data_IF_658232315566
#
_entry.id   IF_658232315566
#
_cell.length_a   1.000
_cell.length_b   1.000
_cell.length_c   1.000
_cell.angle_alpha   90.00
_cell.angle_beta   90.00
_cell.angle_gamma   90.00
#
_symmetry.space_group_name_H-M   'P 1'
#
loop_
_entity.id
_entity.type
_entity.pdbx_description
1 polymer ?
#
# COMPACT_ATOMS: atom_id res chain seq x y z
N UNK A 1 2.84 -9.99 41.43
CA UNK A 1 3.32 -8.82 40.95
C UNK A 1 4.66 -7.93 41.12
N UNK A 2 5.37 -8.67 40.03
CA UNK A 2 6.83 -8.28 40.08
C UNK A 2 7.15 -7.07 39.38
N UNK A 3 8.01 -6.46 39.55
CA UNK A 3 8.08 -5.15 39.20
C UNK A 3 9.03 -4.93 37.64
N UNK A 4 8.27 -4.61 37.11
CA UNK A 4 8.52 -4.24 35.52
C UNK A 4 9.13 -2.67 35.35
N UNK A 5 10.39 -2.77 35.92
CA UNK A 5 11.34 -1.69 36.10
C UNK A 5 12.70 -1.62 34.71
N UNK A 6 13.28 -2.81 34.35
CA UNK A 6 14.38 -3.02 34.03
C UNK A 6 15.06 -3.10 32.38
N UNK A 7 13.02 -3.38 31.81
CA UNK A 7 13.92 -3.92 30.16
C UNK A 7 14.53 -3.03 29.31
N UNK A 8 14.39 -1.74 29.94
CA UNK A 8 14.62 -0.67 28.53
C UNK A 8 15.33 0.64 28.97
N UNK A 9 16.40 0.91 30.15
CA UNK A 9 17.62 1.65 30.42
C UNK A 9 18.18 1.75 29.61
N UNK A 10 18.47 2.99 29.21
CA UNK A 10 19.65 3.64 28.51
C UNK A 10 20.32 5.24 29.28
N UNK A 11 21.56 5.45 29.85
CA UNK A 11 22.05 6.36 30.68
C UNK A 11 23.11 7.20 29.43
N UNK A 12 23.28 8.82 30.24
CA UNK A 12 24.26 9.20 29.52
C UNK A 12 25.82 8.25 29.72
N UNK A 13 26.02 8.05 30.54
CA UNK A 13 27.04 7.11 30.84
C UNK A 13 27.55 6.21 29.57
N UNK A 14 26.36 5.74 29.18
CA UNK A 14 26.48 4.59 28.11
C UNK A 14 27.14 5.28 26.62
N UNK A 15 27.00 6.43 26.56
CA UNK A 15 27.60 7.35 25.36
C UNK A 15 28.29 8.41 25.65
N UNK A 16 29.29 8.20 26.48
CA UNK A 16 30.44 8.77 26.96
C UNK A 16 31.46 8.72 26.27
N UNK A 17 31.23 7.75 25.63
CA UNK A 17 32.60 7.21 24.75
C UNK A 17 32.16 8.16 23.22
N UNK A 18 31.35 7.72 22.66
CA UNK A 18 30.69 8.72 21.40
C UNK A 18 30.70 10.32 21.41
N UNK A 19 30.16 10.62 22.92
CA UNK A 19 30.07 12.37 23.41
C UNK A 19 31.44 12.71 23.43
N UNK A 20 32.24 12.01 23.84
CA UNK A 20 33.90 12.81 24.58
C UNK A 20 34.87 12.43 23.23
N UNK A 21 34.23 12.16 22.16
CA UNK A 21 35.47 11.48 20.85
C UNK A 21 36.09 12.35 20.35
N UNK A 22 37.73 12.74 19.99
CA UNK A 22 38.53 13.81 19.95
C UNK A 22 37.76 14.13 18.49
N UNK A 23 37.98 16.00 18.60
CA UNK A 23 37.11 16.29 17.10
C UNK A 23 35.72 16.03 17.59
N UNK A 24 35.10 17.75 16.91
CA UNK A 24 33.88 18.14 17.27
C UNK A 24 33.80 19.15 18.37
N UNK A 25 32.22 19.04 18.67
CA UNK A 25 31.78 19.77 19.78
C UNK A 25 31.03 18.91 20.82
N UNK A 26 31.98 18.44 21.72
CA UNK A 26 31.66 18.05 22.87
C UNK A 26 30.31 18.46 23.69
N UNK A 27 29.83 19.64 23.91
CA UNK A 27 28.56 20.25 24.52
C UNK A 27 27.71 19.70 23.73
N UNK A 28 27.65 19.80 21.96
CA UNK A 28 26.73 19.69 21.21
C UNK A 28 26.39 17.84 21.32
N UNK A 29 26.88 17.37 21.23
CA UNK A 29 26.80 15.59 21.57
C UNK A 29 26.08 15.71 22.80
N UNK A 30 26.94 15.67 23.98
CA UNK A 30 26.01 15.53 25.30
C UNK A 30 24.66 16.24 25.25
N UNK A 31 24.49 17.50 24.63
CA UNK A 31 23.08 17.79 24.90
C UNK A 31 22.13 17.31 24.12
N UNK A 32 22.75 16.60 22.82
CA UNK A 32 21.75 15.71 22.16
C UNK A 32 21.64 14.34 22.45
N UNK A 33 22.33 14.03 23.74
CA UNK A 33 22.69 12.42 24.30
C UNK A 33 21.13 13.05 25.56
N UNK A 34 21.04 13.99 25.95
CA UNK A 34 20.56 14.31 27.11
C UNK A 34 18.84 14.19 26.36
N UNK A 35 18.50 14.77 25.00
CA UNK A 35 17.60 15.08 24.38
C UNK A 35 16.82 14.30 24.01
N UNK A 36 17.63 13.34 23.69
CA UNK A 36 17.29 12.12 22.97
C UNK A 36 16.96 10.96 23.99
N UNK A 37 17.75 10.86 24.99
CA UNK A 37 17.03 10.28 26.51
C UNK A 37 15.69 10.77 27.27
N UNK A 38 15.54 11.96 27.26
CA UNK A 38 14.33 12.62 27.79
C UNK A 38 13.46 12.47 26.77
N UNK A 39 13.47 12.43 25.32
CA UNK A 39 12.52 11.77 24.54
C UNK A 39 11.75 10.36 24.50
N UNK A 40 13.41 9.36 24.82
CA UNK A 40 12.99 7.87 25.08
C UNK A 40 12.11 7.65 26.24
N UNK A 41 12.47 8.25 27.09
CA UNK A 41 11.42 8.59 28.43
C UNK A 41 9.85 8.63 28.05
N UNK A 42 9.80 9.42 27.59
CA UNK A 42 8.40 9.89 26.70
C UNK A 42 7.71 8.59 26.31
N UNK A 43 8.39 8.48 24.96
CA UNK A 43 8.35 7.35 23.92
C UNK A 43 8.15 5.70 24.73
N UNK A 44 8.45 5.90 25.71
CA UNK A 44 8.50 4.41 26.80
C UNK A 44 6.85 4.55 27.22
N UNK A 45 6.63 5.65 27.75
CA UNK A 45 4.88 5.63 28.10
C UNK A 45 4.12 5.94 27.09
N UNK A 46 4.40 5.88 26.01
CA UNK A 46 3.22 6.32 24.75
C UNK A 46 3.12 4.87 23.76
N UNK A 47 4.28 4.38 23.13
CA UNK A 47 4.71 3.57 22.51
C UNK A 47 4.40 1.79 22.52
N UNK A 48 4.54 1.16 21.97
CA UNK A 48 3.92 -0.32 22.29
C UNK A 48 5.45 -0.56 23.22
N UNK A 49 5.38 -2.32 23.37
CA UNK A 49 6.49 -2.71 23.76
C UNK A 49 8.14 -3.00 22.62
N UNK A 50 7.17 -3.54 21.63
CA UNK A 50 8.10 -3.74 20.34
C UNK A 50 8.71 -2.42 19.97
N UNK A 51 7.80 -1.70 19.74
CA UNK A 51 8.11 -0.30 18.94
C UNK A 51 9.38 0.32 20.02
N UNK A 52 9.14 0.24 20.97
CA UNK A 52 10.15 0.54 22.09
C UNK A 52 11.10 -0.10 22.12
N UNK A 53 11.20 -1.15 21.98
CA UNK A 53 12.15 -2.13 21.75
C UNK A 53 13.64 -1.81 20.55
N UNK A 54 12.58 -1.66 19.17
CA UNK A 54 13.15 -1.27 17.85
C UNK A 54 13.96 -0.04 18.27
N UNK A 55 12.79 1.16 19.05
CA UNK A 55 13.98 2.43 19.33
C UNK A 55 15.10 2.06 20.19
N UNK A 56 14.89 1.11 21.32
CA UNK A 56 15.83 0.94 22.09
C UNK A 56 17.54 0.31 21.22
N UNK A 57 17.12 -0.78 20.15
CA UNK A 57 18.13 -0.93 19.87
C UNK A 57 18.49 -0.62 18.90
N UNK A 58 18.20 0.68 17.84
CA UNK A 58 18.75 1.32 17.29
C UNK A 58 19.66 2.76 17.96
N UNK A 59 18.89 2.54 19.37
CA UNK A 59 19.64 3.93 20.15
C UNK A 59 20.95 3.15 20.51
N UNK A 60 21.27 2.15 21.46
CA UNK A 60 22.28 1.57 21.35
C UNK A 60 23.31 1.90 20.98
N UNK A 61 23.64 1.53 19.30
CA UNK A 61 24.30 1.59 18.38
C UNK A 61 25.69 3.07 19.30
N UNK A 62 24.69 3.91 19.15
CA UNK A 62 25.62 5.52 19.26
C UNK A 62 25.75 5.82 18.90
N UNK A 63 25.48 5.06 17.13
CA UNK A 63 25.99 5.99 15.46
C UNK A 63 25.34 7.18 15.30
N UNK A 64 24.45 7.57 16.10
CA UNK A 64 23.33 9.10 16.03
C UNK A 64 24.25 9.86 16.34
N UNK A 65 25.26 9.37 17.75
CA UNK A 65 25.76 10.83 18.39
C UNK A 65 26.61 11.54 17.76
N UNK A 66 26.36 12.47 16.98
CA UNK A 66 26.68 13.32 15.70
C UNK A 66 27.17 14.93 16.37
N UNK A 67 28.12 15.84 16.30
CA UNK A 67 28.09 17.01 16.23
C UNK A 67 27.59 18.12 15.35
N UNK A 68 26.65 17.81 14.88
CA UNK A 68 25.72 18.16 13.40
C UNK A 68 24.64 19.52 14.20
N UNK A 69 25.11 20.45 13.73
CA UNK A 69 24.04 21.57 14.19
C UNK A 69 22.41 21.42 13.58
N UNK A 70 22.66 20.95 12.41
CA UNK A 70 21.37 21.02 11.41
C UNK A 70 20.99 19.47 11.07
N UNK A 71 19.83 19.25 10.90
CA UNK A 71 19.19 18.21 11.06
C UNK A 71 19.29 17.60 9.63
N UNK A 72 19.48 18.05 8.53
CA UNK A 72 19.66 17.72 6.60
C UNK A 72 21.04 17.26 6.54
N UNK A 73 22.49 17.81 7.81
CA UNK A 73 23.72 17.09 7.99
C UNK A 73 23.66 16.11 8.07
N UNK A 74 22.77 15.78 9.11
CA UNK A 74 22.48 14.54 9.99
C UNK A 74 22.49 12.99 9.49
N UNK A 75 23.27 12.32 9.58
CA UNK A 75 23.27 10.86 9.03
C UNK A 75 22.35 9.98 8.97
N UNK A 76 21.14 10.38 9.90
CA UNK A 76 20.15 9.66 10.52
C UNK A 76 18.76 9.96 9.55
N UNK A 77 18.80 11.69 9.28
CA UNK A 77 17.94 12.23 8.49
C UNK A 77 18.54 11.73 6.82
N UNK A 78 19.72 12.00 6.55
CA UNK A 78 19.85 11.36 5.12
C UNK A 78 19.96 9.95 4.82
N UNK A 79 19.98 9.05 5.80
CA UNK A 79 19.03 7.92 5.74
C UNK A 79 17.59 7.68 5.25
N UNK A 80 17.08 8.54 6.65
CA UNK A 80 15.33 8.83 6.35
C UNK A 80 14.88 9.09 5.07
N UNK A 81 15.47 10.23 4.54
CA UNK A 81 14.86 10.45 3.15
C UNK A 81 15.61 10.10 1.89
N UNK A 82 16.61 9.64 2.32
CA UNK A 82 17.35 8.66 0.78
C UNK A 82 17.85 10.45 0.41
N UNK A 83 19.12 10.57 1.12
CA UNK A 83 20.11 12.03 0.69
C UNK A 83 21.39 11.87 0.94
N UNK A 84 22.24 12.21 0.24
CA UNK A 84 23.56 12.12 0.08
C UNK A 84 23.78 10.51 -0.01
N UNK A 85 23.68 10.44 -1.35
CA UNK A 85 23.64 8.59 -1.61
C UNK A 85 23.31 7.63 -0.92
N UNK A 86 22.61 7.83 0.43
CA UNK A 86 21.60 6.99 0.91
C UNK A 86 20.30 6.76 0.01
N UNK A 87 19.70 5.14 0.37
CA UNK A 87 18.70 4.94 0.04
C UNK A 87 17.60 5.07 1.00
N UNK A 88 16.27 5.79 0.46
CA UNK A 88 15.82 5.63 1.64
C UNK A 88 14.88 4.80 2.70
N UNK A 89 15.06 5.10 4.04
CA UNK A 89 15.00 3.86 4.91
C UNK A 89 13.07 4.07 4.94
N UNK A 90 12.60 5.15 5.58
CA UNK A 90 11.40 5.82 6.03
C UNK A 90 11.85 5.09 7.76
N UNK A 91 12.65 4.74 8.06
CA UNK A 91 12.90 3.66 9.83
C UNK A 91 12.51 4.23 10.61
N UNK A 92 11.41 4.66 11.50
CA UNK A 92 11.44 5.05 12.56
C UNK A 92 11.83 5.59 13.29
N UNK A 93 12.74 4.77 13.88
CA UNK A 93 14.01 5.03 15.04
C UNK A 93 14.78 6.10 14.12
N UNK A 94 15.45 6.67 12.94
CA UNK A 94 16.14 7.37 12.37
C UNK A 94 15.57 8.75 12.69
N UNK A 95 13.98 8.57 12.52
CA UNK A 95 12.94 9.80 12.78
C UNK A 95 13.10 10.18 14.24
N UNK A 96 13.02 9.27 15.27
CA UNK A 96 12.90 9.45 16.44
C UNK A 96 14.31 10.18 17.08
N UNK A 97 15.18 9.85 16.62
CA UNK A 97 16.54 10.83 17.13
C UNK A 97 16.32 12.18 16.49
N UNK A 98 16.18 12.54 15.36
CA UNK A 98 15.94 13.78 14.19
C UNK A 98 14.89 14.83 15.45
N UNK A 99 13.53 14.29 15.86
CA UNK A 99 13.15 14.97 16.12
C UNK A 99 13.57 15.05 17.61
N UNK A 100 13.80 14.14 18.30
CA UNK A 100 14.58 14.29 19.99
C UNK A 100 15.18 15.44 20.22
N UNK A 101 16.51 15.41 18.58
CA UNK A 101 17.27 16.47 18.67
C UNK A 101 17.21 17.60 18.27
N UNK A 102 16.12 18.21 17.40
CA UNK A 102 15.96 18.92 16.42
C UNK A 102 14.79 19.84 16.44
N UNK A 103 13.32 19.24 17.48
CA UNK A 103 12.16 19.68 17.85
C UNK A 103 11.94 19.69 19.10
N UNK A 104 12.38 19.60 20.12
CA UNK A 104 12.63 19.69 21.20
C UNK A 104 13.13 21.45 21.71
N UNK A 105 12.54 22.11 22.53
CA UNK A 105 13.11 23.50 22.74
C UNK A 105 12.56 24.99 21.85
N UNK A 106 11.77 24.80 21.05
CA UNK A 106 10.62 25.98 20.25
C UNK A 106 11.44 26.72 19.69
N UNK A 107 12.95 26.10 19.14
CA UNK A 107 13.25 26.55 17.63
C UNK A 107 11.92 26.10 16.40
N UNK A 108 12.06 26.82 15.80
CA UNK A 108 11.59 26.79 14.16
C UNK A 108 12.08 25.56 14.06
N UNK A 109 11.12 24.82 13.44
CA UNK A 109 11.33 23.58 12.91
C UNK A 109 11.77 23.90 11.50
N UNK A 110 13.17 23.67 11.36
CA UNK A 110 14.28 23.56 10.28
C UNK A 110 12.80 22.70 9.00
N UNK A 111 13.07 23.60 7.83
CA UNK A 111 12.74 22.67 6.34
C UNK A 111 13.02 21.05 6.29
N UNK A 112 14.40 20.39 6.87
CA UNK A 112 14.55 18.88 7.05
C UNK A 112 13.69 18.56 7.82
N UNK A 113 13.53 18.80 9.42
CA UNK A 113 12.58 18.35 10.08
C UNK A 113 11.27 18.39 9.11
N UNK A 114 10.53 19.19 8.98
CA UNK A 114 9.10 19.40 7.91
C UNK A 114 8.79 18.34 7.12
N UNK A 115 9.58 18.08 6.05
CA UNK A 115 10.18 17.45 5.37
C UNK A 115 10.09 15.84 5.87
N UNK A 116 10.60 15.37 6.84
CA UNK A 116 10.68 13.89 7.49
C UNK A 116 8.88 13.98 8.36
N UNK A 117 8.31 15.04 8.72
CA UNK A 117 7.12 14.71 9.46
C UNK A 117 6.26 14.94 7.75
N UNK A 118 6.18 15.34 6.25
CA UNK A 118 5.32 14.98 5.57
C UNK A 118 5.80 13.84 5.41
N UNK A 119 6.85 13.77 5.05
CA UNK A 119 7.61 11.51 4.71
C UNK A 119 7.00 10.74 5.60
N UNK A 120 6.98 10.84 6.70
CA UNK A 120 6.41 9.85 7.63
C UNK A 120 4.85 10.14 7.09
N UNK A 121 4.24 11.61 7.44
CA UNK A 121 2.83 11.15 7.16
C UNK A 121 2.33 10.63 6.21
N UNK A 122 2.63 10.76 5.04
CA UNK A 122 2.55 9.54 3.52
C UNK A 122 3.02 7.99 4.26
N UNK A 123 3.90 7.97 5.06
CA UNK A 123 3.96 6.58 5.11
C UNK A 123 3.56 5.87 6.11
N UNK A 124 2.83 6.70 7.01
CA UNK A 124 1.52 6.14 7.98
C UNK A 124 0.47 6.15 7.33
N UNK A 125 0.07 6.95 6.09
CA UNK A 125 -0.80 6.92 5.81
C UNK A 125 -1.98 8.22 6.70
N UNK A 126 -1.41 8.86 7.27
CA UNK A 126 -2.55 10.00 8.24
C UNK A 126 -1.31 11.12 8.70
N UNK A 127 -1.55 12.45 8.65
CA UNK A 127 -1.08 13.37 8.81
C UNK A 127 -0.61 13.44 10.27
N UNK A 128 0.81 13.79 10.52
CA UNK A 128 1.57 13.76 11.81
C UNK A 128 1.94 15.38 11.85
N UNK A 129 1.43 16.41 12.92
CA UNK A 129 1.45 16.96 13.22
C UNK A 129 3.19 17.48 13.53
N UNK A 130 3.66 18.38 12.92
CA UNK A 130 5.09 18.82 13.51
C UNK A 130 5.47 19.47 14.68
N UNK A 131 4.22 20.02 15.33
CA UNK A 131 4.18 20.82 16.00
C UNK A 131 4.66 20.00 17.73
N UNK A 132 4.40 19.03 17.70
CA UNK A 132 4.99 18.01 18.47
C UNK A 132 5.71 16.90 18.13
N UNK A 133 6.36 16.16 19.49
CA UNK A 133 6.88 14.86 18.75
C UNK A 133 5.90 13.94 19.17
N UNK A 134 5.98 13.35 18.19
CA UNK A 134 5.72 12.11 17.44
C UNK A 134 6.17 10.86 18.22
N UNK A 135 4.89 10.15 18.59
CA UNK A 135 5.54 8.53 19.30
C UNK A 135 4.57 7.81 18.90
N UNK A 136 4.17 6.83 17.99
CA UNK A 136 3.09 6.11 17.15
C UNK A 136 2.81 4.95 18.29
N UNK A 137 1.46 4.78 18.20
CA UNK A 137 0.81 3.51 19.11
C UNK A 137 -0.43 3.14 17.99
N UNK A 138 -0.41 2.31 17.56
CA UNK A 138 -1.56 1.56 16.34
C UNK A 138 -2.39 0.22 17.52
N UNK A 139 -3.27 -0.01 17.49
CA UNK A 139 -4.45 -1.29 17.70
C UNK A 139 -3.70 -2.42 16.99
N UNK A 140 -3.03 -2.26 15.92
CA UNK A 140 -2.66 -3.87 15.10
C UNK A 140 -1.15 -3.67 15.59
N UNK A 141 -0.55 -4.34 16.55
CA UNK A 141 0.64 -4.73 16.38
C UNK A 141 1.48 -5.13 14.97
N UNK A 142 1.08 -6.11 14.60
CA UNK A 142 2.01 -6.31 13.17
C UNK A 142 1.95 -4.76 12.45
N UNK A 143 1.19 -4.20 11.63
CA UNK A 143 1.40 -3.10 11.05
C UNK A 143 1.65 -2.00 11.69
N UNK A 144 1.85 -1.75 13.27
CA UNK A 144 2.65 -0.65 13.46
C UNK A 144 3.93 -1.22 13.88
N UNK A 145 4.33 -2.33 13.65
CA UNK A 145 6.03 -3.10 13.66
C UNK A 145 6.11 -2.65 12.29
N UNK A 146 5.54 -3.00 10.90
CA UNK A 146 5.99 -2.68 9.68
C UNK A 146 6.02 -1.21 9.71
N UNK A 147 5.40 -0.57 10.21
CA UNK A 147 5.75 1.46 9.84
C UNK A 147 6.57 1.92 10.46
N UNK A 148 7.06 1.27 11.88
CA UNK A 148 8.40 1.58 12.52
C UNK A 148 9.28 1.33 12.01
N UNK A 149 9.28 -0.49 11.27
CA UNK A 149 10.23 -0.60 10.29
C UNK A 149 10.19 0.02 9.12
N UNK A 150 9.81 0.48 8.34
CA UNK A 150 9.82 0.93 7.09
C UNK A 150 10.36 -0.23 5.73
N UNK A 151 10.94 1.05 5.37
CA UNK A 151 11.93 -0.03 4.36
C UNK A 151 13.25 -0.37 4.74
N UNK A 152 13.49 -0.44 5.71
CA UNK A 152 14.76 -0.96 6.16
C UNK A 152 15.06 -2.12 6.24
N UNK A 153 16.67 -2.37 6.05
CA UNK A 153 17.11 -3.55 5.70
C UNK A 153 18.24 -3.44 6.70
N UNK A 154 18.64 -4.49 7.62
CA UNK A 154 19.78 -4.30 8.14
C UNK A 154 21.17 -5.03 7.48
N UNK A 155 21.17 -4.89 6.41
CA UNK A 155 21.76 -5.83 5.29
C UNK A 155 22.93 -4.44 4.72
N UNK A 156 22.06 -3.27 4.42
CA UNK A 156 22.88 -2.20 3.64
C UNK A 156 23.67 -1.36 4.49
N UNK A 157 24.01 -1.93 5.29
CA UNK A 157 24.66 -1.12 6.14
C UNK A 157 26.58 -1.15 6.36
N UNK A 158 27.01 -2.45 5.63
CA UNK A 158 28.53 -2.74 5.30
C UNK A 158 28.95 -2.31 4.65
N UNK A 159 28.50 -2.08 3.35
CA UNK A 159 28.65 -1.45 2.12
C UNK A 159 29.17 0.34 2.19
N UNK A 160 29.33 0.97 3.08
CA UNK A 160 29.33 2.09 2.90
C UNK A 160 30.78 2.13 3.54
N UNK A 161 31.48 1.30 4.05
CA UNK A 161 33.24 1.54 3.98
C UNK A 161 33.75 1.86 3.05
N UNK A 162 33.73 2.66 2.46
CA UNK A 162 35.13 3.46 1.57
C UNK A 162 36.68 3.03 2.71
N UNK A 163 37.53 2.20 2.20
CA UNK A 163 38.68 1.29 3.13
C UNK A 163 39.49 2.77 2.66
N UNK A 164 39.38 3.98 3.34
CA UNK A 164 40.28 4.73 3.43
C UNK A 164 41.76 3.83 4.73
N UNK A 165 42.43 3.08 3.90
CA UNK A 165 43.66 2.41 4.27
C UNK A 165 44.42 3.45 5.25
N UNK A 166 44.39 3.01 6.86
CA UNK A 166 45.47 3.54 7.59
C UNK A 166 45.93 2.74 7.79
N UNK A 167 47.00 2.04 7.24
CA UNK A 167 48.26 0.94 7.65
C UNK A 167 48.82 2.15 9.16
N UNK A 168 48.50 1.24 9.85
CA UNK A 168 49.45 1.94 11.22
C UNK A 168 51.18 1.00 10.56
N UNK A 169 51.72 1.64 10.34
CA UNK A 169 53.15 1.24 10.22
C UNK A 169 53.88 1.93 11.53
N UNK A 170 54.16 0.69 11.78
CA UNK A 170 54.61 0.70 13.54
C UNK A 170 56.53 1.04 12.86
N UNK A 171 56.86 2.20 13.00
CA UNK A 171 57.85 2.22 12.40
C UNK A 171 58.92 1.84 14.12
N UNK A 172 59.56 0.93 13.96
CA UNK A 172 60.88 0.24 14.79
C UNK A 172 61.98 2.04 14.70
N UNK A 173 62.52 2.07 16.13
CA UNK A 173 63.55 2.49 16.02
C UNK A 173 65.02 2.14 15.90
N UNK A 174 65.39 2.28 14.29
CA UNK A 174 66.82 1.48 14.01
C UNK A 174 67.98 2.29 14.86
N UNK A 175 68.72 1.10 16.01
CA UNK A 175 69.65 1.84 16.35
C UNK A 175 70.41 2.30 15.88
N UNK A 176 70.59 3.74 15.65
CA UNK A 176 72.07 4.01 14.89
C UNK A 176 73.45 3.99 15.45
N UNK A 177 74.23 2.87 15.31
CA UNK A 177 75.06 2.54 15.91
C UNK A 177 76.97 3.95 15.46
N UNK A 178 77.00 4.66 17.06
CA UNK A 178 77.96 5.50 16.99
C UNK A 178 79.58 4.49 17.13
N UNK A 179 79.88 3.76 16.00
CA UNK A 179 81.12 3.62 16.25
C UNK A 179 81.77 4.60 15.54
N UNK A 180 82.41 5.91 16.55
CA UNK A 180 83.58 6.59 16.97
C UNK A 180 84.90 5.28 16.82
N UNK A 181 85.94 5.39 15.99
CA UNK A 181 87.03 4.30 15.70
C UNK A 181 87.88 5.50 17.11
N UNK A 182 88.76 5.05 17.34
CA UNK A 182 90.19 5.99 17.58
C UNK A 182 91.23 4.49 17.51
N UNK A 183 92.08 5.17 16.27
CA UNK A 183 93.42 5.26 16.35
C UNK A 183 94.09 4.66 17.28
N UNK A 184 95.60 3.32 16.61
CA UNK A 184 96.23 2.62 17.73
C UNK A 184 97.30 3.49 18.57
N UNK A 185 97.58 3.30 19.27
CA UNK A 185 98.10 2.65 19.62
C UNK A 185 98.96 1.80 20.97
N UNK A 186 99.60 0.78 21.17
CA UNK A 186 100.37 0.53 22.15
C UNK A 186 99.74 0.39 23.84
N UNK A 187 99.21 -0.83 24.47
CA UNK A 187 99.09 -1.04 25.44
C UNK A 187 98.87 -2.65 25.33
N UNK A 188 98.97 -3.67 25.91
CA UNK A 188 98.93 -5.22 25.65
C UNK A 188 97.76 -5.48 26.79
N UNK A 189 98.03 -4.46 28.01
CA UNK A 189 97.08 -4.29 29.43
C UNK A 189 96.02 -3.72 29.13
N UNK A 190 95.88 -3.40 28.36
CA UNK A 190 94.02 -2.77 28.41
C UNK A 190 93.24 -3.27 27.56
N UNK A 191 93.59 -3.80 26.33
CA UNK A 191 92.90 -4.94 25.80
C UNK A 191 92.51 -6.08 26.70
N UNK A 192 93.54 -6.75 27.64
CA UNK A 192 92.86 -7.21 28.57
C UNK A 192 91.61 -7.21 29.74
N UNK A 193 91.39 -6.03 30.09
CA UNK A 193 91.04 -4.94 30.58
C UNK A 193 89.45 -5.13 29.98
N UNK A 194 89.82 -4.98 28.61
CA UNK A 194 88.58 -4.54 27.67
C UNK A 194 87.69 -5.57 27.40
N UNK A 195 88.69 -6.52 27.38
CA UNK A 195 88.09 -8.22 26.90
C UNK A 195 87.27 -8.67 28.02
N UNK A 196 87.77 -8.55 29.55
CA UNK A 196 87.73 -8.96 30.66
C UNK A 196 85.90 -8.26 30.80
N UNK A 197 86.00 -6.49 30.77
CA UNK A 197 84.90 -5.96 30.72
C UNK A 197 83.70 -6.71 29.98
N UNK A 198 84.07 -7.21 28.97
CA UNK A 198 83.11 -7.33 27.95
C UNK A 198 82.24 -8.75 28.59
N UNK A 199 83.37 -9.92 29.06
CA UNK A 199 83.35 -11.07 29.40
C UNK A 199 82.16 -11.26 30.58
N UNK A 200 82.68 -10.11 31.77
CA UNK A 200 81.49 -9.90 33.23
C UNK A 200 80.49 -9.20 32.15
N UNK A 201 80.37 -8.27 31.69
CA UNK A 201 78.75 -7.63 30.96
C UNK A 201 78.22 -9.30 30.16
N UNK A 202 78.84 -9.86 29.96
CA UNK A 202 78.21 -10.84 28.70
C UNK A 202 77.39 -11.50 30.30
N UNK A 203 78.71 -12.43 31.48
CA UNK A 203 78.05 -13.19 32.39
C UNK A 203 77.00 -11.99 32.94
N UNK A 204 77.09 -10.67 33.06
CA UNK A 204 75.92 -10.24 33.56
C UNK A 204 74.71 -10.59 32.64
N UNK A 205 74.80 -10.37 31.70
CA UNK A 205 73.36 -10.54 30.55
C UNK A 205 73.28 -11.96 30.84
N UNK A 206 74.23 -12.87 30.82
CA UNK A 206 73.47 -14.19 30.64
C UNK A 206 73.11 -14.36 31.74
N UNK A 207 73.37 -13.88 33.35
CA UNK A 207 72.77 -14.16 34.39
C UNK A 207 71.40 -13.51 34.61
N UNK A 208 71.16 -12.22 33.76
CA UNK A 208 69.96 -11.55 33.88
C UNK A 208 68.71 -12.51 32.78
N UNK A 209 69.29 -13.39 31.79
CA UNK A 209 68.90 -13.96 30.64
C UNK A 209 68.58 -15.74 31.62
N UNK A 210 69.27 -15.79 32.45
CA UNK A 210 68.52 -16.84 32.95
C UNK A 210 68.59 -16.90 34.34
N UNK A 211 67.56 -15.58 34.85
CA UNK A 211 67.07 -15.85 36.24
C UNK A 211 65.66 -17.02 35.67
N UNK A 212 65.65 -17.69 36.72
CA UNK A 212 64.66 -18.99 36.83
C UNK A 212 63.11 -18.44 37.08
N UNK A 213 63.01 -17.33 37.67
CA UNK A 213 62.08 -16.11 37.74
C UNK A 213 61.11 -16.12 36.66
N UNK A 214 61.95 -15.05 35.61
CA UNK A 214 61.25 -14.82 34.46
C UNK A 214 61.27 -15.85 33.70
N UNK A 215 62.27 -16.86 33.12
CA UNK A 215 62.09 -18.05 32.08
C UNK A 215 60.65 -18.74 32.74
N UNK A 216 60.07 -18.73 33.62
CA UNK A 216 58.43 -19.30 34.35
C UNK A 216 57.59 -18.01 34.41
N UNK A 217 58.31 -17.16 34.77
CA UNK A 217 57.43 -16.27 34.01
C UNK A 217 56.55 -16.13 33.16
N UNK A 218 57.88 -16.44 31.79
CA UNK A 218 57.18 -16.46 30.66
C UNK A 218 56.04 -17.87 29.68
N UNK A 219 56.74 -18.52 30.43
CA UNK A 219 56.16 -20.04 30.67
C UNK A 219 54.45 -20.38 30.91
N UNK A 220 54.32 -19.19 32.43
CA UNK A 220 53.16 -19.15 32.65
C UNK A 220 52.22 -18.54 31.87
N UNK A 221 52.96 -17.22 30.78
CA UNK A 221 52.29 -16.99 29.97
C UNK A 221 51.79 -17.50 28.86
N UNK A 222 52.71 -18.01 28.07
CA UNK A 222 52.72 -18.85 27.45
C UNK A 222 51.37 -19.77 27.69
N UNK A 223 51.63 -20.41 28.09
CA UNK A 223 50.32 -21.67 28.65
C UNK A 223 49.09 -20.70 28.51
N UNK A 224 48.96 -19.53 29.30
CA UNK A 224 47.44 -18.90 29.20
C UNK A 224 47.13 -18.57 27.91
N UNK A 225 47.91 -18.09 26.99
CA UNK A 225 47.73 -17.80 25.44
C UNK A 225 47.66 -18.65 24.68
N UNK A 226 47.92 -20.14 24.95
CA UNK A 226 47.34 -21.22 24.45
C UNK A 226 45.93 -21.74 25.08
N UNK A 227 45.67 -21.69 26.21
CA UNK A 227 44.71 -21.57 26.94
C UNK A 227 43.37 -20.92 26.83
N UNK A 228 43.85 -19.50 26.23
CA UNK A 228 43.02 -18.59 25.67
C UNK A 228 42.72 -18.75 24.02
N UNK A 229 43.38 -19.34 23.50
CA UNK A 229 43.33 -19.99 22.14
C UNK A 229 42.07 -20.98 22.20
N UNK A 230 42.72 -22.09 22.86
CA UNK A 230 41.83 -23.19 22.79
C UNK A 230 40.39 -22.73 23.41
N UNK A 231 40.33 -21.96 24.23
CA UNK A 231 38.52 -21.67 24.48
C UNK A 231 37.94 -20.60 23.38
N UNK A 232 38.96 -19.78 22.33
CA UNK A 232 38.65 -18.70 21.56
C UNK A 232 38.26 -19.99 20.20
N UNK A 233 38.85 -21.12 20.30
CA UNK A 233 38.38 -22.18 18.91
C UNK A 233 37.24 -22.61 19.33
N UNK A 234 37.07 -23.47 20.47
CA UNK A 234 36.05 -23.90 20.98
C UNK A 234 34.34 -23.17 20.84
N UNK A 235 34.99 -21.82 21.72
CA UNK A 235 33.68 -20.82 21.33
C UNK A 235 33.62 -20.54 19.82
N UNK A 236 34.32 -20.35 19.02
CA UNK A 236 34.30 -20.47 17.17
C UNK A 236 33.51 -21.48 16.61
N UNK A 237 33.67 -22.71 17.14
CA UNK A 237 33.25 -23.79 17.15
C UNK A 237 31.24 -24.07 17.12
N UNK A 238 31.62 -22.93 18.70
CA UNK A 238 30.13 -22.90 19.26
C UNK A 238 29.02 -21.96 18.14
N UNK A 239 29.73 -20.95 18.03
CA UNK A 239 28.82 -20.00 16.89
C UNK A 239 28.94 -20.23 15.71
N UNK A 240 29.80 -20.97 15.19
CA UNK A 240 29.84 -21.86 13.42
C UNK A 240 28.47 -22.35 13.58
N UNK A 241 28.25 -23.28 14.75
CA UNK A 241 27.01 -23.89 14.99
C UNK A 241 25.83 -23.59 14.77
N UNK A 242 25.37 -22.11 15.92
CA UNK A 242 24.88 -21.45 15.56
C UNK A 242 24.28 -20.79 14.53
N UNK A 243 25.28 -20.49 13.81
CA UNK A 243 24.92 -19.93 12.38
C UNK A 243 24.15 -20.51 11.62
N UNK A 244 24.82 -22.27 11.59
CA UNK A 244 24.23 -23.00 10.59
C UNK A 244 22.98 -23.65 11.31
N UNK A 245 22.24 -23.24 12.44
CA UNK A 245 20.89 -23.61 12.69
C UNK A 245 19.59 -22.39 12.41
N UNK A 246 20.73 -20.95 13.10
CA UNK A 246 20.14 -19.88 12.49
C UNK A 246 20.02 -20.13 10.95
N UNK A 247 20.71 -20.41 9.93
CA UNK A 247 20.86 -20.01 8.78
C UNK A 247 19.56 -21.16 8.41
N UNK A 248 19.46 -23.07 8.33
CA UNK A 248 18.15 -23.17 8.60
C UNK A 248 17.08 -22.95 8.94
N UNK A 249 16.87 -22.28 10.27
CA UNK A 249 15.32 -21.78 10.54
C UNK A 249 15.06 -20.67 9.88
N UNK A 250 15.93 -19.55 9.27
CA UNK A 250 15.48 -18.81 8.26
C UNK A 250 15.11 -19.42 6.97
N UNK A 251 15.95 -20.54 6.73
CA UNK A 251 15.30 -20.86 5.00
C UNK A 251 14.12 -21.28 5.15
N UNK A 252 14.07 -22.67 6.60
CA UNK A 252 12.54 -22.88 6.55
C UNK A 252 11.26 -21.40 6.58
N UNK A 253 11.63 -20.84 7.63
CA UNK A 253 10.75 -19.24 7.32
C UNK A 253 10.41 -18.69 6.08
N UNK A 254 11.92 -18.47 5.19
CA UNK A 254 11.35 -17.73 4.15
C UNK A 254 10.65 -18.42 3.26
N UNK A 255 10.63 -20.04 3.32
CA UNK A 255 9.99 -21.09 2.18
C UNK A 255 8.61 -21.15 2.92
N UNK A 256 8.22 -20.48 4.09
CA UNK A 256 6.60 -20.65 4.44
C UNK A 256 6.18 -19.32 4.32
N UNK A 257 6.69 -18.17 4.34
CA UNK A 257 7.02 -16.86 4.14
C UNK A 257 6.44 -16.58 2.10
N UNK A 258 7.21 -17.90 1.69
CA UNK A 258 7.09 -18.09 -0.10
C UNK A 258 5.65 -18.42 0.15
N UNK A 259 5.12 -19.76 0.26
CA UNK A 259 3.86 -20.32 0.36
C UNK A 259 2.60 -19.60 0.55
N UNK A 260 2.94 -18.62 1.71
CA UNK A 260 1.87 -17.84 2.05
C UNK A 260 1.76 -16.72 1.15
N UNK A 261 2.58 -15.77 0.67
CA UNK A 261 2.46 -15.14 -0.54
C UNK A 261 1.98 -15.89 -1.87
N UNK A 262 2.55 -17.04 -1.89
CA UNK A 262 1.67 -17.81 -3.50
C UNK A 262 0.32 -17.81 -2.69
N UNK A 263 -0.24 -18.59 -2.22
CA UNK A 263 -1.58 -18.69 -1.49
C UNK A 263 -2.26 -16.85 -1.71
N UNK A 264 -2.24 -16.35 -1.08
CA UNK A 264 -2.60 -14.91 -1.10
C UNK A 264 -2.84 -14.51 -2.70
N UNK A 265 -1.56 -14.43 -3.56
CA UNK A 265 -1.58 -14.02 -4.76
C UNK A 265 -2.41 -15.31 -5.51
N UNK A 266 -2.82 -15.97 -5.12
CA UNK A 266 -3.63 -16.63 -5.89
C UNK A 266 -5.37 -16.68 -5.49
N UNK A 267 -5.49 -16.09 -4.59
CA UNK A 267 -6.54 -15.47 -3.12
C UNK A 267 -7.01 -14.45 -4.03
N UNK A 268 -6.42 -13.84 -4.59
CA UNK A 268 -6.07 -12.08 -4.82
C UNK A 268 -6.37 -12.69 -6.51
N UNK A 269 -5.95 -13.41 -7.23
CA UNK A 269 -6.94 -13.37 -8.60
C UNK A 269 -8.32 -14.09 -8.54
N UNK A 270 -8.52 -15.70 -7.77
CA UNK A 270 -10.03 -15.66 -7.22
C UNK A 270 -10.75 -14.61 -7.13
N UNK A 271 -10.44 -13.31 -6.22
CA UNK A 271 -10.90 -12.42 -6.00
C UNK A 271 -11.68 -11.32 -7.02
N UNK A 272 -10.47 -11.02 -8.16
CA UNK A 272 -10.67 -10.57 -9.38
C UNK A 272 -11.59 -11.26 -10.34
N UNK A 273 -11.58 -12.40 -10.32
CA UNK A 273 -12.40 -13.13 -11.44
C UNK A 273 -13.64 -13.70 -11.11
N UNK A 274 -13.85 -13.15 -9.33
CA UNK A 274 -15.54 -13.06 -8.83
C UNK A 274 -15.99 -11.40 -8.95
N UNK A 275 -15.25 -10.80 -9.16
CA UNK A 275 -15.25 -9.32 -9.09
C UNK A 275 -15.90 -9.12 -10.66
N UNK A 276 -15.44 -9.56 -11.55
CA UNK A 276 -15.77 -9.64 -12.58
C UNK A 276 -17.17 -10.20 -13.22
N UNK A 277 -16.87 -11.17 -12.78
CA UNK A 277 -18.09 -11.82 -12.86
C UNK A 277 -19.43 -11.32 -12.03
N UNK A 278 -19.03 -10.23 -10.95
CA UNK A 278 -20.35 -9.42 -10.41
C UNK A 278 -20.36 -8.81 -11.29
N UNK A 279 -19.65 -8.05 -11.79
CA UNK A 279 -20.14 -6.74 -13.26
C UNK A 279 -20.72 -7.43 -14.54
N UNK A 280 -20.06 -8.45 -15.09
CA UNK A 280 -20.98 -8.72 -15.94
C UNK A 280 -22.22 -9.03 -15.95
N UNK A 281 -22.71 -10.03 -14.24
CA UNK A 281 -23.97 -10.37 -14.69
C UNK A 281 -24.64 -9.10 -13.73
N UNK A 282 -24.33 -7.74 -13.16
CA UNK A 282 -24.54 -6.96 -13.20
C UNK A 282 -25.11 -5.92 -14.38
N UNK A 283 -24.51 -6.09 -15.58
CA UNK A 283 -24.46 -5.68 -16.32
C UNK A 283 -25.41 -6.40 -17.89
N UNK A 284 -25.72 -7.42 -17.64
CA UNK A 284 -26.83 -8.71 -17.99
C UNK A 284 -28.22 -7.75 -16.87
N UNK A 285 -28.10 -7.84 -16.08
CA UNK A 285 -29.13 -7.42 -15.38
C UNK A 285 -29.63 -5.74 -15.51
N UNK A 286 -28.92 -5.25 -15.85
CA UNK A 286 -29.22 -3.85 -16.34
C UNK A 286 -30.09 -3.47 -17.98
N UNK A 287 -29.16 -4.88 -18.73
CA UNK A 287 -29.88 -5.26 -20.24
C UNK A 287 -31.25 -5.93 -20.19
N UNK A 288 -31.16 -6.98 -19.47
CA UNK A 288 -32.84 -7.56 -18.84
C UNK A 288 -34.24 -6.62 -18.38
N UNK A 289 -33.34 -5.03 -17.19
CA UNK A 289 -34.32 -4.41 -17.08
C UNK A 289 -34.51 -3.37 -18.10
N UNK A 290 -33.94 -3.41 -19.01
CA UNK A 290 -33.62 -2.05 -20.39
C UNK A 290 -35.29 -3.02 -20.98
N UNK A 291 -34.72 -4.33 -21.74
CA UNK A 291 -35.54 -5.48 -22.20
C UNK A 291 -37.22 -5.53 -21.63
N UNK A 292 -37.26 -5.56 -20.06
CA UNK A 292 -38.74 -5.53 -19.65
C UNK A 292 -39.47 -4.15 -19.92
N UNK A 293 -38.28 -3.54 -19.61
CA UNK A 293 -39.12 -1.67 -20.19
C UNK A 293 -39.47 -1.90 -21.21
N UNK A 294 -38.84 -1.80 -22.33
CA UNK A 294 -39.54 -2.11 -23.22
C UNK A 294 -40.60 -2.52 -24.19
N UNK A 295 -40.63 -3.79 -23.25
CA UNK A 295 -42.10 -4.90 -23.90
C UNK A 295 -43.12 -4.34 -22.69
N UNK A 296 -42.74 -3.45 -21.62
CA UNK A 296 -43.86 -3.11 -21.11
C UNK A 296 -44.46 -1.28 -21.37
N UNK A 297 -43.47 -0.66 -22.43
CA UNK A 297 -44.27 -0.02 -23.14
C UNK A 297 -44.80 -0.91 -24.35
N UNK A 298 -44.59 -1.61 -24.74
CA UNK A 298 -45.42 -2.57 -26.11
C UNK A 298 -46.46 -3.25 -25.55
N UNK A 299 -46.70 -3.59 -24.62
CA UNK A 299 -47.82 -4.09 -23.94
C UNK A 299 -48.94 -2.43 -23.45
N UNK A 300 -48.11 -1.54 -22.91
CA UNK A 300 -48.99 -0.34 -22.96
C UNK A 300 -49.94 0.33 -24.67
N UNK A 301 -48.96 0.32 -25.19
CA UNK A 301 -49.82 0.40 -26.58
C UNK A 301 -50.37 -0.67 -27.40
N UNK A 302 -50.81 -1.77 -27.02
CA UNK A 302 -51.42 -2.89 -27.59
C UNK A 302 -52.98 -2.98 -26.50
N UNK A 303 -52.55 -2.66 -25.40
CA UNK A 303 -53.76 -2.44 -24.20
C UNK A 303 -54.73 -1.04 -24.93
N UNK A 304 -53.84 0.01 -25.50
CA UNK A 304 -54.25 1.20 -25.86
C UNK A 304 -55.40 1.07 -27.25
N UNK A 305 -54.71 -0.03 -28.35
CA UNK A 305 -55.33 -0.36 -29.34
C UNK A 305 -56.45 -1.48 -28.86
N UNK A 306 -56.23 -1.90 -28.09
CA UNK A 306 -57.75 -2.88 -27.66
C UNK A 306 -58.74 -1.71 -27.28
N UNK A 307 -58.54 -0.75 -26.63
CA UNK A 307 -59.58 0.23 -25.77
C UNK A 307 -60.26 0.84 -27.02
N UNK A 308 -59.10 1.12 -28.54
CA UNK A 308 -59.88 2.04 -29.57
C UNK A 308 -60.45 0.99 -30.36
N UNK A 309 -60.08 -0.50 -30.61
CA UNK A 309 -60.93 -1.27 -31.35
C UNK A 309 -61.92 -1.65 -30.66
N UNK A 310 -62.35 -1.69 -29.27
CA UNK A 310 -63.75 -1.67 -28.46
C UNK A 310 -64.95 -0.31 -28.69
N UNK A 311 -64.55 0.51 -28.83
CA UNK A 311 -64.55 1.80 -29.20
C UNK A 311 -65.21 1.66 -30.02
N UNK A 312 -64.66 1.19 -31.67
CA UNK A 312 -65.19 1.42 -32.76
C UNK A 312 -66.50 0.08 -32.91
N UNK A 313 -66.28 -1.13 -32.27
CA UNK A 313 -67.13 -1.90 -32.41
C UNK A 313 -68.40 -1.44 -31.32
N UNK A 314 -68.89 -0.75 -30.54
CA UNK A 314 -69.43 0.38 -29.92
C UNK A 314 -70.07 0.83 -30.80
N UNK A 315 -69.59 1.87 -31.47
CA UNK A 315 -70.08 2.70 -32.47
C UNK A 315 -70.49 2.01 -33.58
N UNK A 316 -70.13 1.18 -33.88
CA UNK A 316 -70.88 0.28 -34.92
C UNK A 316 -72.23 -0.38 -34.81
N UNK A 317 -71.91 -0.97 -33.30
CA UNK A 317 -73.06 -1.77 -32.52
C UNK A 317 -74.57 -0.83 -32.77
N UNK A 318 -73.57 0.55 -31.98
CA UNK A 318 -74.85 1.70 -32.24
C UNK A 318 -75.59 1.74 -33.52
N UNK A 319 -74.44 1.75 -34.77
CA UNK A 319 -75.53 2.19 -36.12
C UNK A 319 -76.09 1.43 -36.68
N UNK A 320 -75.73 -0.33 -36.13
CA UNK A 320 -76.34 -1.40 -36.76
C UNK A 320 -77.57 -1.19 -35.77
N UNK A 321 -77.85 -1.09 -34.42
CA UNK A 321 -78.63 -0.62 -33.74
C UNK A 321 -80.25 0.28 -34.25
N UNK A 322 -79.40 1.33 -35.36
CA UNK A 322 -80.30 2.62 -35.67
C UNK A 322 -80.81 2.01 -36.95
N UNK A 323 -79.75 1.90 -37.83
CA UNK A 323 -80.14 0.92 -39.29
C UNK A 323 -82.02 0.00 -38.91
N UNK A 324 -81.48 -1.26 -38.10
CA UNK A 324 -82.70 -2.07 -37.89
C UNK A 324 -83.77 -1.61 -37.06
N UNK A 325 -83.39 0.13 -36.51
CA UNK A 325 -85.14 0.19 -35.54
C UNK A 325 -85.83 1.10 -37.35
N UNK A 326 -84.80 1.78 -38.26
CA UNK A 326 -85.07 2.20 -39.22
C UNK A 326 -85.97 1.21 -40.55
N UNK A 327 -85.11 -0.16 -40.39
CA UNK A 327 -85.65 -0.84 -41.48
C UNK A 327 -87.21 -1.55 -40.79
N UNK A 328 -86.94 -1.38 -39.65
CA UNK A 328 -88.43 -1.89 -38.96
C UNK A 328 -89.92 -0.92 -39.18
N UNK A 329 -89.24 0.26 -38.54
CA UNK A 329 -90.20 1.50 -39.40
C UNK A 329 -90.11 1.34 -40.79
N UNK A 330 -89.93 1.48 -42.15
CA UNK A 330 -89.95 1.38 -42.95
C UNK A 330 -90.70 0.15 -43.66
N UNK A 331 -90.52 -1.39 -42.46
CA UNK A 331 -91.09 -2.20 -42.93
C UNK A 331 -92.77 -2.09 -42.55
N UNK A 332 -93.09 -1.29 -41.09
CA UNK A 332 -94.21 -1.08 -40.59
C UNK A 332 -95.21 -0.17 -41.43
N UNK A 333 -94.28 0.82 -42.17
CA UNK A 333 -95.20 1.97 -43.47
C UNK A 333 -95.36 1.05 -44.14
N UNK A 334 -94.37 0.62 -44.86
CA UNK A 334 -95.09 -0.36 -46.61
C UNK A 334 -96.10 -1.48 -46.28
N UNK A 335 -96.37 -2.01 -44.53
CA UNK A 335 -97.54 -2.79 -44.59
C UNK A 335 -98.68 -2.21 -44.05
N UNK A 336 -98.70 -0.90 -43.73
CA UNK A 336 -99.89 0.04 -44.28
C UNK A 336 -100.45 0.40 -45.18
N UNK A 337 -99.18 1.04 -45.76
CA UNK A 337 -99.21 1.17 -47.58
C UNK A 337 -100.22 -0.22 -48.60
N UNK A 338 -99.37 -1.26 -47.96
CA UNK A 338 -99.91 -2.40 -48.73
C UNK A 338 -101.47 -2.15 -48.10
N UNK A 339 -101.62 -2.13 -47.29
CA UNK A 339 -102.81 -2.08 -45.55
C UNK A 339 -104.36 -1.08 -47.07
N UNK A 340 -103.58 -0.03 -46.83
CA UNK A 340 -104.60 1.51 -47.80
C UNK A 340 -105.04 0.49 -49.38
N UNK A 341 -103.81 0.23 -49.86
CA UNK A 341 -103.77 -0.14 -51.30
C UNK A 341 -104.89 -1.29 -51.37
N UNK A 342 -104.72 -2.45 -50.54
CA UNK A 342 -106.07 -3.85 -50.59
C UNK A 342 -107.23 -2.54 -50.52
N UNK A 343 -107.31 -1.78 -49.27
CA UNK A 343 -108.87 -1.31 -49.14
C UNK A 343 -109.13 -0.63 -50.61
N UNK A 344 -108.43 0.32 -51.03
CA UNK A 344 -108.25 0.94 -52.77
C UNK A 344 -109.05 0.04 -53.31
N UNK A 345 -108.26 -0.65 -53.36
CA UNK A 345 -108.48 -2.15 -54.65
C UNK A 345 -109.75 -2.56 -54.44
N UNK A 346 -110.58 -2.81 -53.11
CA UNK A 346 -111.09 -3.70 -52.47
C UNK A 346 -112.66 -2.83 -52.74
N UNK A 347 -112.53 -1.15 -52.97
CA UNK A 347 -113.62 -0.36 -53.22
C UNK A 347 -113.55 -0.10 -54.77
N UNK A 348 -112.35 0.11 -55.54
CA UNK A 348 -112.66 -0.42 -57.16
C UNK A 348 -113.28 -1.75 -57.87
N UNK A 349 -113.12 -2.69 -56.99
CA UNK A 349 -113.64 -4.21 -57.41
C UNK A 349 -115.34 -4.38 -57.00
N UNK A 350 -115.54 -3.51 -56.09
CA UNK A 350 -117.57 -3.21 -56.10
C UNK A 350 -118.12 -3.22 -57.54
N UNK A 351 -118.68 -3.76 -57.92
CA UNK A 351 -119.36 -3.65 -59.32
C UNK A 351 -119.80 -2.76 -60.24
N UNK A 352 -119.03 -1.81 -60.56
CA UNK A 352 -119.66 -0.67 -61.48
C UNK A 352 -120.69 -1.55 -63.22
N UNK A 353 -121.69 -1.91 -62.51
CA UNK A 353 -123.03 -1.90 -63.21
C UNK A 353 -123.16 -0.45 -64.08
N UNK A 354 -123.30 -0.45 -65.53
CA UNK A 354 -123.57 0.20 -66.50
C UNK A 354 -122.58 1.43 -66.47
N UNK A 355 -122.33 2.04 -67.44
CA UNK A 355 -123.00 2.43 -68.91
C UNK A 355 -121.80 2.51 -69.81
N UNK A 356 -121.78 2.45 -71.11
CA UNK A 356 -122.00 2.29 -72.53
C UNK A 356 -121.32 3.87 -73.44
N UNK A 357 -120.03 4.02 -74.22
CA UNK A 357 -120.40 4.15 -75.40
C UNK A 357 -119.10 5.21 -75.53
N UNK A 358 -118.66 4.57 -76.29
CA UNK A 358 -117.16 5.10 -77.77
C UNK A 358 -117.09 6.64 -77.92
N UNK A 359 -115.98 6.56 -78.07
CA UNK A 359 -115.54 7.23 -79.46
C UNK A 359 -113.97 7.50 -79.66
N UNK A 360 -112.88 6.93 -80.43
CA UNK A 360 -111.92 7.36 -81.48
C UNK A 360 -110.82 8.83 -81.27
N UNK A 361 -109.51 8.07 -81.22
CA UNK A 361 -108.74 8.56 -82.45
C UNK A 361 -107.45 9.34 -81.80
N UNK A 362 -106.47 8.80 -82.78
CA UNK A 362 -104.98 9.86 -82.73
C UNK A 362 -104.11 9.04 -81.49
N UNK A 363 -103.12 9.24 -81.60
CA UNK A 363 -102.01 8.75 -82.53
C UNK A 363 -100.76 9.52 -82.42
N UNK A 364 -99.37 9.26 -82.37
CA UNK A 364 -98.58 9.55 -82.73
C UNK A 364 -96.93 9.21 -81.66
N UNK A 365 -96.11 8.54 -82.45
CA UNK A 365 -95.03 7.68 -82.02
C UNK A 365 -93.63 8.41 -81.19
N UNK A 366 -92.73 8.13 -80.99
CA UNK A 366 -91.42 8.15 -80.86
C UNK A 366 -90.43 8.42 -79.52
N UNK A 367 -89.30 7.56 -80.10
CA UNK A 367 -87.96 7.97 -78.95
C UNK A 367 -87.53 7.04 -77.76
N UNK A 368 -87.69 5.54 -77.34
CA UNK A 368 -85.73 5.49 -77.70
C UNK A 368 -84.78 6.33 -76.78
N UNK A 369 -84.36 5.65 -76.02
CA UNK A 369 -83.27 6.43 -74.97
C UNK A 369 -82.28 5.62 -74.18
N UNK A 370 -81.71 5.06 -74.38
CA UNK A 370 -80.53 4.12 -73.95
C UNK A 370 -79.64 4.67 -74.19
N UNK A 371 -78.43 5.21 -72.34
CA UNK A 371 -77.34 5.72 -72.63
C UNK A 371 -77.19 4.89 -71.09
N UNK A 372 -76.47 4.03 -70.11
CA UNK A 372 -74.95 3.62 -69.94
C UNK A 372 -74.57 4.26 -68.92
N UNK A 373 -73.59 3.91 -68.43
CA UNK A 373 -71.92 4.13 -67.66
C UNK A 373 -71.87 5.13 -66.92
N UNK A 374 -71.54 4.96 -65.68
CA UNK A 374 -70.06 4.57 -65.25
C UNK A 374 -69.75 4.78 -63.78
N UNK A 375 -68.85 3.85 -63.89
CA UNK A 375 -68.11 3.00 -62.03
C UNK A 375 -66.85 4.39 -61.98
N UNK A 376 -67.09 4.84 -61.29
CA UNK A 376 -65.45 4.94 -60.30
C UNK A 376 -65.42 5.16 -58.94
N UNK A 377 -65.22 3.93 -57.79
CA UNK A 377 -64.03 4.34 -57.62
C UNK A 377 -62.96 5.16 -56.96
N UNK A 378 -63.19 4.81 -55.19
CA UNK A 378 -61.30 4.73 -54.31
C UNK A 378 -61.49 6.36 -54.15
N UNK A 379 -61.59 6.51 -52.87
CA UNK A 379 -59.75 7.32 -52.15
C UNK A 379 -60.11 6.49 -50.90
#
# INVERSE_FOLDING_TARGET
MEPIGAAYTLTAAQFAGQANQRGGNVAVRRAQVDCVLASFEEAKKRMSEDGTEEVHKYLRTGEWVRDQTNAGSHPAYKRFVGSGGYKKTLYYPQFFVIQAIYTLNGRQIGDAVERMYEELSRHWGKVIPSDKPFYPRLADPDQERLLIMGNYRWRDFQVGRQASNNTIHVAIPDAKGHAAAPSDNNNTNNKQKVLDGYLRAAAQLSAEINTESQLKGRDREVQLLQDQLRDSQQRNAGLQRQVQEQTKLRRHAEHQTKMSQNRLKERQEQLQDAQDQLHETQQELQDMHHRYRESQMLLSKYEEKAKQVHHHISQSQSFSNRALEAASKTQSLLALGQQQSNKVLNLLSDPIEEFSAAAESSGLAVHDGQRTNKRAREN
#
